data_IF_025658825880
#
_entry.id   IF_025658825880
#
_cell.length_a   1.000
_cell.length_b   1.000
_cell.length_c   1.000
_cell.angle_alpha   90.00
_cell.angle_beta   90.00
_cell.angle_gamma   90.00
#
_symmetry.space_group_name_H-M   'P 1'
#
loop_
_entity.id
_entity.type
_entity.pdbx_description
1 polymer ?
#
# COMPACT_ATOMS: atom_id res chain seq x y z
N UNK A 1 15.02 7.03 -30.34
CA UNK A 1 14.40 6.45 -29.14
C UNK A 1 13.55 7.73 -28.15
N UNK A 2 12.39 7.21 -28.50
CA UNK A 2 11.59 8.14 -27.61
C UNK A 2 11.33 7.78 -26.28
N UNK A 3 10.86 8.53 -25.32
CA UNK A 3 11.22 8.16 -23.91
C UNK A 3 9.94 6.34 -23.90
N UNK A 4 9.32 6.64 -24.60
CA UNK A 4 8.50 5.15 -24.70
C UNK A 4 8.90 4.36 -24.55
N UNK A 5 10.23 4.28 -25.44
CA UNK A 5 11.25 2.96 -25.34
C UNK A 5 12.00 3.02 -23.95
N UNK A 6 12.67 3.63 -23.08
CA UNK A 6 13.08 3.63 -21.95
C UNK A 6 12.26 2.79 -20.87
N UNK A 7 11.02 3.73 -21.24
CA UNK A 7 9.84 2.77 -20.29
C UNK A 7 9.82 1.36 -20.47
N UNK A 8 9.64 1.54 -21.50
CA UNK A 8 9.40 -0.34 -21.61
C UNK A 8 10.56 -1.34 -21.44
N UNK A 9 11.98 -0.78 -21.26
CA UNK A 9 13.03 -0.90 -21.14
C UNK A 9 13.10 -1.43 -19.73
N UNK A 10 12.77 -0.41 -18.87
CA UNK A 10 12.51 -0.45 -17.32
C UNK A 10 11.56 -1.49 -16.91
N UNK A 11 10.37 -0.60 -17.15
CA UNK A 11 8.94 -1.97 -17.25
C UNK A 11 9.31 -3.58 -17.17
N UNK A 12 10.11 -4.04 -18.31
CA UNK A 12 10.87 -5.46 -18.26
C UNK A 12 11.75 -6.01 -18.04
N UNK A 13 12.32 -4.79 -16.91
CA UNK A 13 14.00 -5.14 -15.89
C UNK A 13 14.77 -5.41 -17.20
N UNK A 14 15.33 -5.22 -18.08
CA UNK A 14 15.87 -5.38 -19.52
C UNK A 14 17.48 -4.53 -19.06
N UNK A 15 18.02 -4.80 -17.78
CA UNK A 15 19.33 -4.00 -17.42
C UNK A 15 20.27 -4.03 -18.42
N UNK A 16 20.74 -5.35 -18.77
CA UNK A 16 21.80 -5.64 -19.82
C UNK A 16 21.57 -4.53 -21.24
N UNK A 17 20.11 -4.82 -21.35
CA UNK A 17 19.63 -3.76 -22.95
C UNK A 17 19.89 -1.99 -22.58
N UNK A 18 19.64 -1.76 -21.19
CA UNK A 18 19.72 -0.72 -20.62
C UNK A 18 21.28 -0.32 -21.03
N UNK A 19 22.06 -1.09 -20.43
CA UNK A 19 23.47 -0.76 -20.28
C UNK A 19 23.97 -0.53 -21.86
N UNK A 20 23.75 -1.62 -22.38
CA UNK A 20 24.15 -1.23 -23.69
C UNK A 20 23.60 0.18 -24.38
N UNK A 21 22.13 0.62 -24.32
CA UNK A 21 21.78 1.85 -24.79
C UNK A 21 22.33 2.56 -24.26
N UNK A 22 23.08 2.89 -23.06
CA UNK A 22 23.99 3.57 -22.18
C UNK A 22 25.35 3.76 -22.85
N UNK A 23 25.58 3.02 -23.25
CA UNK A 23 27.18 2.85 -23.80
C UNK A 23 27.00 3.13 -24.95
N UNK A 24 26.15 3.15 -26.15
CA UNK A 24 25.93 3.88 -27.09
C UNK A 24 25.30 5.00 -27.32
N UNK A 25 24.09 5.27 -26.47
CA UNK A 25 24.03 6.26 -27.08
C UNK A 25 23.22 6.98 -25.75
N UNK A 26 24.23 7.17 -25.16
CA UNK A 26 23.70 8.04 -23.49
C UNK A 26 23.31 9.37 -23.56
N UNK A 27 23.23 10.15 -24.41
CA UNK A 27 21.95 11.52 -24.91
C UNK A 27 20.84 11.02 -25.11
N UNK A 28 20.29 9.78 -25.54
CA UNK A 28 18.93 9.43 -25.39
C UNK A 28 18.32 8.67 -24.31
N UNK A 29 18.80 8.21 -23.00
CA UNK A 29 18.74 7.31 -22.24
C UNK A 29 18.40 8.79 -21.38
N UNK A 30 17.03 8.56 -20.51
CA UNK A 30 16.93 9.73 -19.65
C UNK A 30 16.06 9.49 -18.61
N UNK A 31 16.28 9.39 -16.90
CA UNK A 31 15.83 8.67 -16.30
C UNK A 31 14.65 9.65 -15.99
N UNK A 32 13.65 9.27 -16.41
CA UNK A 32 12.12 10.14 -16.18
C UNK A 32 11.83 9.82 -14.84
N UNK A 33 10.43 10.17 -14.21
CA UNK A 33 9.30 9.73 -13.22
C UNK A 33 8.80 8.29 -14.15
N UNK A 34 8.40 8.35 -15.49
CA UNK A 34 7.54 7.06 -15.89
C UNK A 34 9.03 6.18 -16.03
N UNK A 35 9.86 6.33 -16.20
CA UNK A 35 11.21 5.17 -16.03
C UNK A 35 11.21 4.51 -14.65
N UNK A 36 10.96 5.41 -13.67
CA UNK A 36 11.41 4.74 -12.17
C UNK A 36 10.20 4.53 -12.01
N UNK A 37 9.07 4.87 -12.52
CA UNK A 37 7.64 4.08 -11.97
C UNK A 37 7.22 3.35 -12.43
N UNK A 38 7.90 2.64 -13.96
CA UNK A 38 7.85 1.23 -14.71
C UNK A 38 9.12 0.16 -13.86
N UNK A 39 10.07 0.91 -13.70
CA UNK A 39 10.78 -0.32 -12.69
C UNK A 39 10.51 -0.66 -11.68
N UNK A 40 9.58 0.42 -10.58
CA UNK A 40 9.16 0.36 -9.15
C UNK A 40 7.83 -0.92 -9.64
N UNK A 41 7.39 -0.87 -11.34
CA UNK A 41 5.92 -1.16 -11.45
C UNK A 41 6.40 -2.87 -11.67
N UNK A 42 7.84 -3.08 -11.97
CA UNK A 42 8.46 -4.48 -12.81
C UNK A 42 8.33 -5.50 -11.63
N UNK A 43 7.44 -6.66 -11.63
CA UNK A 43 7.52 -8.00 -10.67
C UNK A 43 8.33 -8.82 -11.04
N UNK A 44 9.17 -8.86 -12.55
CA UNK A 44 9.64 -9.85 -12.78
C UNK A 44 11.42 -9.71 -12.08
N UNK A 45 12.37 -10.34 -12.32
CA UNK A 45 13.69 -10.39 -11.42
C UNK A 45 13.85 -9.55 -10.07
N UNK A 46 13.12 -9.50 -9.23
CA UNK A 46 13.40 -9.12 -7.90
C UNK A 46 13.27 -7.59 -7.80
N UNK A 47 13.17 -6.86 -8.65
CA UNK A 47 12.86 -5.52 -8.71
C UNK A 47 14.62 -4.89 -9.33
N UNK A 48 15.46 -5.62 -9.48
CA UNK A 48 16.73 -5.24 -10.49
C UNK A 48 16.95 -3.89 -11.04
N UNK A 49 15.77 -3.79 -12.11
CA UNK A 49 15.66 -2.67 -12.62
C UNK A 49 15.48 -1.30 -11.49
N UNK A 50 14.94 -1.31 -10.48
CA UNK A 50 15.56 0.00 -9.53
C UNK A 50 16.77 -0.22 -8.43
N UNK A 51 17.14 -1.51 -8.33
CA UNK A 51 18.39 -1.88 -7.93
C UNK A 51 19.28 -0.57 -9.06
N UNK A 52 19.44 -0.93 -10.19
CA UNK A 52 20.21 -0.95 -11.37
C UNK A 52 20.60 0.65 -11.28
N UNK A 53 19.20 1.37 -11.37
CA UNK A 53 18.96 2.60 -11.27
C UNK A 53 19.14 3.55 -10.45
N UNK A 54 19.25 2.90 -8.90
CA UNK A 54 20.01 3.62 -7.92
C UNK A 54 21.25 2.89 -7.71
N UNK A 55 21.97 2.30 -8.37
CA UNK A 55 23.13 1.71 -8.46
C UNK A 55 23.83 3.16 -8.93
N UNK A 56 23.23 3.38 -10.65
CA UNK A 56 23.81 4.16 -11.86
C UNK A 56 23.58 5.96 -11.15
N UNK A 57 22.41 5.87 -10.99
CA UNK A 57 22.04 7.13 -10.79
C UNK A 57 21.97 7.81 -9.35
N UNK A 58 21.67 7.25 -7.97
CA UNK A 58 21.66 7.55 -6.93
C UNK A 58 20.49 8.27 -6.47
N UNK A 59 20.95 9.32 -6.09
CA UNK A 59 20.31 10.46 -5.69
C UNK A 59 19.89 11.22 -7.16
N UNK A 60 20.11 11.32 -7.78
CA UNK A 60 19.41 11.82 -9.29
C UNK A 60 17.83 10.92 -9.83
N UNK A 61 17.48 9.74 -9.24
CA UNK A 61 16.82 8.89 -9.15
C UNK A 61 15.51 10.05 -8.01
N UNK A 62 15.02 10.74 -8.63
CA UNK A 62 14.06 10.90 -7.90
C UNK A 62 12.72 10.02 -7.61
N UNK A 63 12.76 9.88 -6.65
CA UNK A 63 11.38 9.07 -5.74
C UNK A 63 9.94 10.30 -5.65
N UNK A 64 9.11 10.06 -5.84
CA UNK A 64 7.76 10.43 -5.96
C UNK A 64 7.15 9.47 -5.28
N UNK A 65 5.67 10.12 -4.87
CA UNK A 65 4.83 9.50 -4.84
C UNK A 65 4.03 8.58 -5.23
N UNK A 66 4.47 8.53 -6.65
CA UNK A 66 3.54 7.67 -7.62
C UNK A 66 4.81 6.45 -7.53
N UNK A 67 5.93 6.80 -7.60
CA UNK A 67 6.99 6.31 -7.46
C UNK A 67 7.05 4.63 -5.84
N UNK A 68 6.19 5.29 -4.89
CA UNK A 68 5.94 4.98 -4.00
C UNK A 68 4.75 4.16 -3.55
N UNK A 69 3.57 4.86 -4.54
CA UNK A 69 2.45 3.70 -4.51
C UNK A 69 2.54 2.76 -5.23
N UNK A 70 3.24 2.87 -6.82
CA UNK A 70 3.84 1.79 -7.68
C UNK A 70 4.37 0.51 -7.10
N UNK A 71 5.65 1.20 -6.10
CA UNK A 71 6.22 0.14 -5.27
C UNK A 71 5.66 -1.05 -4.52
N UNK A 72 4.31 -0.06 -3.94
CA UNK A 72 3.73 -0.79 -2.80
C UNK A 72 2.23 -1.52 -3.34
N UNK A 73 1.95 -0.99 -4.56
CA UNK A 73 1.35 -2.32 -5.33
C UNK A 73 1.63 -3.23 -6.41
N UNK A 74 2.76 -3.31 -6.35
CA UNK A 74 4.33 -4.14 -6.79
C UNK A 74 4.63 -5.17 -5.87
N UNK A 75 4.31 -5.29 -4.57
CA UNK A 75 4.26 -5.77 -3.45
C UNK A 75 5.40 -5.62 -2.54
N UNK A 76 6.47 -6.33 -1.33
CA UNK A 76 6.33 -5.95 0.05
C UNK A 76 8.08 -5.97 -0.41
N UNK A 77 8.71 -6.75 -1.62
CA UNK A 77 10.68 -6.84 -2.10
C UNK A 77 10.46 -5.22 -2.46
N UNK A 78 9.31 -4.26 -3.42
CA UNK A 78 9.61 -3.09 -3.84
C UNK A 78 9.54 -2.06 -2.93
N UNK A 79 8.62 -2.08 -2.33
CA UNK A 79 8.17 -0.97 -1.13
C UNK A 79 9.83 -1.10 -0.06
N UNK A 80 10.25 -2.10 0.02
CA UNK A 80 11.65 -2.57 1.07
C UNK A 80 12.79 -1.46 0.09
N UNK A 81 13.31 -1.82 -1.00
CA UNK A 81 14.12 -1.59 -1.57
C UNK A 81 14.00 0.42 -1.45
N UNK A 82 12.89 0.83 -1.81
CA UNK A 82 12.43 1.97 -1.67
C UNK A 82 12.51 2.72 -0.44
N UNK A 83 12.08 1.65 0.75
CA UNK A 83 12.32 2.77 2.35
C UNK A 83 13.79 2.29 2.53
N UNK A 84 14.57 1.28 2.11
CA UNK A 84 15.88 1.30 2.57
C UNK A 84 16.89 2.43 1.93
N UNK A 85 16.45 3.06 0.58
CA UNK A 85 16.88 4.42 0.67
C UNK A 85 16.66 5.54 2.11
N UNK A 86 18.09 6.32 2.29
CA UNK A 86 17.85 7.45 3.01
C UNK A 86 17.62 8.73 1.99
N UNK A 87 17.60 8.89 1.08
CA UNK A 87 17.48 9.56 0.63
C UNK A 87 16.40 10.43 0.22
N UNK A 88 15.38 10.22 0.22
CA UNK A 88 14.55 10.56 -0.55
C UNK A 88 13.26 10.82 0.69
N UNK A 89 12.35 12.53 0.18
CA UNK A 89 12.07 13.46 1.10
C UNK A 89 10.14 13.11 1.66
N UNK A 90 9.56 11.76 0.40
CA UNK A 90 8.45 12.22 0.33
C UNK A 90 7.77 11.65 1.50
N UNK A 91 6.57 12.01 1.75
CA UNK A 91 6.15 11.42 2.96
C UNK A 91 5.28 10.41 2.82
N UNK A 92 4.76 9.32 3.42
CA UNK A 92 3.78 8.23 3.49
C UNK A 92 2.75 8.96 3.86
N UNK A 93 1.87 9.46 2.72
CA UNK A 93 0.56 9.86 2.38
C UNK A 93 -0.43 8.94 2.96
N UNK A 94 -1.59 8.98 3.57
CA UNK A 94 -2.68 8.41 3.21
C UNK A 94 -3.02 7.46 2.28
N UNK A 95 -3.00 7.85 1.23
CA UNK A 95 -3.03 7.09 -0.34
C UNK A 95 -1.77 6.01 -0.68
N UNK A 96 -0.66 6.40 0.10
CA UNK A 96 0.08 4.80 0.03
C UNK A 96 -0.66 4.02 0.90
N UNK A 97 -0.33 3.90 2.47
CA UNK A 97 -1.18 3.14 3.61
C UNK A 97 -2.37 2.55 2.88
N UNK A 98 -3.37 3.37 2.00
CA UNK A 98 -4.42 2.73 1.55
C UNK A 98 -4.25 1.95 0.28
N UNK A 99 -2.95 2.44 -0.48
CA UNK A 99 -2.28 0.99 -1.50
C UNK A 99 -1.92 0.03 -0.76
N UNK A 100 -1.25 -0.10 0.54
CA UNK A 100 -0.24 -1.14 1.19
C UNK A 100 -1.69 -1.97 1.44
N UNK A 101 -2.65 -1.39 2.43
CA UNK A 101 -3.64 -2.13 3.06
C UNK A 101 -4.66 -2.65 1.60
N UNK A 102 -4.73 -2.38 0.95
CA UNK A 102 -5.94 -2.85 -0.63
C UNK A 102 -4.54 -4.24 -1.14
N UNK A 103 -3.69 -4.39 -0.68
CA UNK A 103 -2.52 -5.14 -1.25
C UNK A 103 -2.98 -6.62 -1.21
N UNK A 104 -4.01 -7.33 -1.91
CA UNK A 104 -4.33 -8.59 -1.79
C UNK A 104 -4.02 -9.87 -1.13
N UNK A 105 -2.25 -10.03 -1.22
CA UNK A 105 -1.89 -11.21 -0.83
C UNK A 105 -1.13 -10.72 0.81
N UNK A 106 -0.33 -9.41 0.63
CA UNK A 106 0.82 -8.85 1.50
C UNK A 106 0.47 -7.63 2.29
N UNK A 107 -0.84 -7.22 2.46
CA UNK A 107 -1.09 -5.86 3.11
C UNK A 107 -0.83 -6.26 4.77
N UNK A 108 -0.89 -7.03 5.54
CA UNK A 108 -0.33 -7.04 6.69
C UNK A 108 0.99 -7.04 6.50
N UNK A 109 2.17 -7.41 5.85
CA UNK A 109 3.78 -7.12 5.64
C UNK A 109 3.59 -5.60 5.41
N UNK A 110 2.94 -5.21 4.35
CA UNK A 110 3.15 -3.81 3.67
C UNK A 110 2.77 -2.78 4.75
N UNK A 111 2.21 -3.28 5.27
CA UNK A 111 1.79 -2.28 6.20
C UNK A 111 2.13 -2.46 7.30
N UNK A 112 3.23 -3.48 7.95
CA UNK A 112 3.68 -3.22 9.12
C UNK A 112 5.11 -2.67 8.50
N UNK A 113 5.70 -3.21 7.22
CA UNK A 113 7.24 -2.39 6.94
C UNK A 113 7.21 -0.62 6.89
N UNK A 114 5.79 -0.37 6.66
CA UNK A 114 5.08 1.25 6.81
C UNK A 114 5.60 1.51 8.03
N UNK A 115 4.52 1.31 9.38
CA UNK A 115 4.83 1.25 10.62
C UNK A 115 6.48 1.18 10.83
N UNK A 116 7.14 0.21 10.46
CA UNK A 116 8.54 0.06 11.27
C UNK A 116 9.17 0.96 10.69
N UNK A 117 9.27 1.62 9.40
CA UNK A 117 10.79 2.40 8.43
C UNK A 117 10.05 3.91 8.60
N UNK A 118 8.42 4.11 8.74
CA UNK A 118 8.08 5.62 8.90
C UNK A 118 7.20 5.17 9.31
N UNK A 119 6.65 5.12 10.55
CA UNK A 119 5.61 4.72 11.42
C UNK A 119 4.88 6.36 12.38
N UNK A 120 5.90 6.91 12.20
CA UNK A 120 5.89 8.41 12.83
C UNK A 120 5.55 9.53 11.71
N UNK A 121 5.04 9.30 10.29
CA UNK A 121 4.32 9.88 9.58
C UNK A 121 3.25 9.52 8.90
N UNK A 122 2.59 7.82 9.81
CA UNK A 122 1.61 7.33 9.69
C UNK A 122 0.50 8.02 10.67
N UNK A 123 -0.51 8.42 10.19
CA UNK A 123 -1.63 8.83 11.54
C UNK A 123 -2.33 7.44 11.22
N UNK A 124 -3.57 6.66 12.12
CA UNK A 124 -4.60 6.08 11.25
C UNK A 124 -5.49 7.40 11.49
N UNK A 125 -6.42 7.76 9.98
CA UNK A 125 -7.39 8.43 9.43
C UNK A 125 -8.31 7.33 9.82
N UNK A 126 -9.89 7.68 9.96
CA UNK A 126 -10.85 6.84 9.23
C UNK A 126 -11.13 6.72 8.20
N UNK A 127 -10.54 7.29 7.58
CA UNK A 127 -10.37 6.73 5.57
C UNK A 127 -9.64 5.27 6.14
N UNK A 128 -8.22 5.51 6.40
CA UNK A 128 -7.48 4.02 6.15
C UNK A 128 -8.16 3.24 7.48
N UNK A 129 -8.70 3.64 8.40
CA UNK A 129 -9.74 2.53 9.37
C UNK A 129 -10.47 1.40 8.29
N UNK A 130 -11.23 2.88 7.34
CA UNK A 130 -12.45 2.00 6.80
C UNK A 130 -11.76 1.13 5.92
N UNK A 131 -10.61 1.55 4.99
CA UNK A 131 -10.17 0.26 4.11
C UNK A 131 -9.76 -0.72 4.48
N UNK A 132 -8.79 -0.59 6.16
CA UNK A 132 -8.59 -2.01 6.74
C UNK A 132 -9.80 -2.75 7.60
N UNK A 133 -10.97 -2.48 7.63
CA UNK A 133 -11.95 -2.76 8.16
C UNK A 133 -13.48 -3.68 6.95
N UNK A 134 -12.80 -2.93 6.08
CA UNK A 134 -13.61 -3.53 4.86
C UNK A 134 -12.57 -4.28 4.00
N UNK A 135 -11.20 -4.92 4.50
CA UNK A 135 -10.72 -5.42 3.17
C UNK A 135 -11.37 -7.07 2.81
N UNK A 136 -10.97 -7.00 1.66
CA UNK A 136 -12.15 -8.14 1.42
C UNK A 136 -11.41 -9.58 1.43
N UNK A 137 -10.75 -9.88 2.22
CA UNK A 137 -10.26 -11.22 2.83
C UNK A 137 -9.89 -11.54 4.67
N UNK A 138 -9.61 -12.48 5.15
CA UNK A 138 -9.17 -12.96 6.19
C UNK A 138 -8.22 -11.57 6.98
N UNK A 139 -7.93 -10.58 6.42
CA UNK A 139 -6.71 -9.89 6.84
C UNK A 139 -7.55 -8.39 7.64
N UNK A 140 -9.08 -8.06 7.39
CA UNK A 140 -9.52 -6.67 8.37
C UNK A 140 -9.29 -7.11 10.02
N UNK A 141 -8.92 -8.62 10.21
CA UNK A 141 -9.36 -8.45 11.92
C UNK A 141 -7.36 -7.84 12.27
N UNK A 142 -6.52 -8.83 11.63
CA UNK A 142 -4.90 -8.92 11.46
C UNK A 142 -4.66 -6.97 11.29
N UNK A 143 -5.27 -6.46 10.41
CA UNK A 143 -4.80 -4.85 10.23
C UNK A 143 -5.71 -3.95 10.87
N UNK A 144 -6.46 -4.32 11.67
CA UNK A 144 -7.24 -3.53 13.18
C UNK A 144 -6.25 -3.75 14.22
N UNK A 145 -5.83 -5.23 14.38
CA UNK A 145 -5.13 -5.38 15.41
C UNK A 145 -3.40 -4.61 15.67
N UNK A 146 -3.28 -4.55 14.26
CA UNK A 146 -2.06 -3.48 14.11
C UNK A 146 -1.81 -2.24 14.18
N UNK A 147 -3.40 -1.54 13.96
CA UNK A 147 -3.65 -0.18 14.28
C UNK A 147 -3.94 -0.45 15.68
N UNK A 148 -4.28 -1.33 16.55
CA UNK A 148 -4.69 -1.19 18.28
C UNK A 148 -2.75 -0.83 18.67
N UNK A 149 -2.68 -1.88 18.12
CA UNK A 149 -0.88 -2.10 18.79
C UNK A 149 -0.13 -0.78 18.37
N UNK A 150 0.04 -0.30 17.40
CA UNK A 150 0.71 1.16 16.89
C UNK A 150 0.12 2.43 17.89
N UNK A 151 -1.33 2.72 17.37
CA UNK A 151 -1.82 3.96 17.90
C UNK A 151 -3.37 3.78 18.80
N UNK A 152 -3.28 2.61 19.36
CA UNK A 152 -4.85 2.58 20.32
C UNK A 152 -5.66 2.32 19.33
N UNK A 153 -7.33 2.99 20.65
CA UNK A 153 -8.41 2.95 20.04
C UNK A 153 -9.18 4.28 19.44
N UNK A 154 -8.29 5.04 19.29
CA UNK A 154 -8.76 6.48 18.86
C UNK A 154 -9.08 6.25 17.35
N UNK A 155 -8.96 5.50 16.63
CA UNK A 155 -9.74 5.60 14.87
C UNK A 155 -10.80 4.59 14.82
N UNK A 156 -11.41 4.23 16.16
CA UNK A 156 -12.66 3.89 15.92
C UNK A 156 -13.43 4.79 16.13
N UNK A 157 -13.68 4.52 15.40
CA UNK A 157 -15.16 5.91 15.40
C UNK A 157 -16.23 4.93 14.80
N UNK A 158 -17.60 5.86 14.85
CA UNK A 158 -19.17 5.38 14.77
C UNK A 158 -19.04 4.55 13.30
N UNK A 159 -18.75 5.65 12.32
CA UNK A 159 -18.45 5.70 11.13
C UNK A 159 -17.55 4.00 10.68
N UNK A 160 -16.30 4.31 10.74
CA UNK A 160 -15.33 2.35 11.31
C UNK A 160 -16.74 1.67 11.09
N UNK A 161 -17.15 1.61 12.62
CA UNK A 161 -17.87 0.57 12.71
C UNK A 161 -19.01 0.04 12.06
N UNK A 162 -19.14 0.99 11.63
CA UNK A 162 -20.80 0.95 10.76
C UNK A 162 -20.34 0.76 9.16
N UNK A 163 -19.03 1.00 8.99
CA UNK A 163 -18.38 0.38 7.52
C UNK A 163 -18.12 -1.19 8.03
N UNK A 164 -17.20 -1.68 9.13
CA UNK A 164 -17.40 -2.96 8.98
C UNK A 164 -18.95 -4.21 9.45
N UNK A 165 -20.09 -3.31 9.84
CA UNK A 165 -20.93 -4.23 9.55
C UNK A 165 -20.93 -3.75 8.52
N UNK A 166 -21.53 -2.68 7.90
CA UNK A 166 -21.71 -3.45 6.24
C UNK A 166 -21.04 -4.17 5.43
N UNK A 167 -19.89 -4.48 5.79
CA UNK A 167 -18.87 -5.64 5.28
C UNK A 167 -18.89 -6.90 6.16
N UNK A 168 -19.82 -6.93 6.86
CA UNK A 168 -19.88 -8.23 7.71
C UNK A 168 -20.13 -9.78 7.16
N UNK A 169 -19.87 -9.86 5.54
CA UNK A 169 -19.38 -10.98 4.86
C UNK A 169 -17.96 -11.66 5.46
N UNK A 170 -17.15 -10.97 5.68
CA UNK A 170 -15.88 -11.26 5.83
C UNK A 170 -15.35 -10.85 7.04
N UNK A 171 -15.86 -11.04 8.47
CA UNK A 171 -15.21 -10.82 9.73
C UNK A 171 -16.12 -10.04 10.52
N UNK A 172 -17.05 -11.16 11.16
CA UNK A 172 -17.32 -10.63 12.73
C UNK A 172 -16.79 -10.76 13.59
N UNK A 173 -15.37 -11.36 14.18
CA UNK A 173 -14.45 -11.23 14.28
C UNK A 173 -13.52 -9.72 14.43
N UNK A 174 -13.55 -9.49 13.67
CA UNK A 174 -13.18 -7.80 13.07
C UNK A 174 -14.07 -6.74 13.96
N UNK A 175 -15.76 -7.04 13.61
CA UNK A 175 -16.33 -6.42 15.11
C UNK A 175 -16.33 -6.45 16.28
N UNK A 176 -16.28 -7.62 16.60
CA UNK A 176 -16.53 -8.30 18.11
C UNK A 176 -14.84 -7.67 18.26
N UNK A 177 -13.63 -7.10 17.58
CA UNK A 177 -12.48 -6.71 18.48
C UNK A 177 -12.70 -5.04 18.65
N UNK A 178 -13.65 -4.76 17.90
CA UNK A 178 -14.07 -3.45 17.60
C UNK A 178 -15.00 -2.94 18.73
N UNK A 179 -16.15 -3.60 19.14
CA UNK A 179 -16.89 -3.62 20.46
C UNK A 179 -15.72 -4.01 21.22
N UNK A 180 -15.18 -5.02 21.74
CA UNK A 180 -14.55 -5.49 23.08
C UNK A 180 -13.44 -4.42 23.44
N UNK A 181 -12.20 -3.95 22.64
CA UNK A 181 -10.97 -3.05 22.89
C UNK A 181 -11.68 -1.53 22.49
N UNK A 182 -12.87 -1.19 22.41
CA UNK A 182 -13.06 0.12 22.53
C UNK A 182 -14.90 0.14 23.57
N UNK A 183 -14.56 1.25 23.45
CA UNK A 183 -16.31 1.99 24.33
C UNK A 183 -16.95 2.91 23.19
N UNK A 184 -17.17 2.22 22.13
CA UNK A 184 -18.06 2.59 21.19
C UNK A 184 -19.56 2.28 21.48
N UNK A 185 -20.37 3.51 21.75
CA UNK A 185 -21.67 2.89 22.08
C UNK A 185 -22.42 1.55 20.46
N UNK A 186 -23.08 0.99 21.03
CA UNK A 186 -23.67 0.10 19.99
C UNK A 186 -24.75 1.43 19.44
N UNK A 187 -25.61 1.67 18.66
CA UNK A 187 -26.10 2.52 18.26
C UNK A 187 -27.74 2.07 17.70
N UNK A 188 -28.62 2.83 17.67
CA UNK A 188 -29.85 2.07 16.58
C UNK A 188 -29.17 1.61 14.93
N UNK A 189 -28.33 2.80 14.63
CA UNK A 189 -28.60 2.55 13.28
C UNK A 189 -27.51 1.23 13.25
N UNK A 190 -26.27 1.14 13.78
CA UNK A 190 -25.57 -0.09 13.90
C UNK A 190 -26.43 -1.51 13.76
N UNK A 191 -27.59 -1.92 14.85
CA UNK A 191 -28.41 -2.79 15.08
C UNK A 191 -29.12 -2.85 13.31
N UNK A 192 -29.58 -1.65 12.77
CA UNK A 192 -30.42 -1.46 11.52
C UNK A 192 -29.69 -2.27 10.69
N UNK A 193 -28.29 -1.39 10.32
CA UNK A 193 -27.68 -1.98 9.45
C UNK A 193 -26.66 -3.67 9.82
N UNK A 194 -26.65 -4.09 10.59
CA UNK A 194 -26.69 -5.63 10.81
C UNK A 194 -27.82 -6.52 10.06
N UNK A 195 -28.99 -5.99 10.71
CA UNK A 195 -30.23 -6.68 10.13
C UNK A 195 -30.07 -6.61 8.22
N UNK A 196 -30.50 -5.47 8.04
CA UNK A 196 -29.98 -5.23 6.62
C UNK A 196 -29.29 -6.26 5.83
N UNK A 197 -28.27 -6.16 6.47
CA UNK A 197 -26.95 -7.28 5.79
C UNK A 197 -27.02 -9.01 6.01
N UNK A 198 -27.94 -9.02 7.10
CA UNK A 198 -27.81 -10.74 7.31
C UNK A 198 -28.98 -10.87 6.30
N UNK A 199 -29.84 -10.21 5.75
CA UNK A 199 -31.34 -10.57 5.26
C UNK A 199 -30.57 -10.81 3.32
N UNK A 200 -29.24 -10.25 3.09
CA UNK A 200 -28.51 -9.72 1.56
C UNK A 200 -27.56 -11.02 1.74
N UNK A 201 -27.02 -11.90 2.80
CA UNK A 201 -26.40 -12.95 2.79
C UNK A 201 -27.31 -14.03 2.25
N UNK A 202 -28.47 -14.27 3.26
CA UNK A 202 -29.21 -15.24 2.65
C UNK A 202 -30.14 -15.20 1.57
N UNK A 203 -30.00 -14.23 0.70
CA UNK A 203 -30.66 -14.61 -0.14
C UNK A 203 -29.58 -13.98 -1.70
N UNK A 204 -28.93 -14.64 -1.56
CA UNK A 204 -27.51 -15.34 -2.68
C UNK A 204 -27.34 -16.92 -2.73
#
# INVERSE_FOLDING_TARGET
>A
MDLIGIEAVAAHGMTEFMEFLLNRCPEKVQITEPVVVAAAGNTYWDGQMLVFLFTRWGQEVKITEKVVKQAAKSGIDRLKLLLDRRDWAVEITEDIVIVAIEHRTDACLLLELLFARRGSEITITERIAKAAVCHEDYYASDLAEMFFLHQGSEWVTEGVVEACIENIQYSTTTLEMLLTKTKVKVTRRMMQLGGENEHRVDTL
#
